data_IF_008229083089
#
_entry.id   IF_008229083089
#
_cell.length_a   1.000
_cell.length_b   1.000
_cell.length_c   1.000
_cell.angle_alpha   90.00
_cell.angle_beta   90.00
_cell.angle_gamma   90.00
#
_symmetry.space_group_name_H-M   'P 1'
#
loop_
_entity.id
_entity.type
_entity.pdbx_description
1 polymer ?
#
# COMPACT_ATOMS: atom_id res chain seq x y z
N UNK A 1 0.99 1.69 -16.26
CA UNK A 1 0.04 1.27 -15.32
C UNK A 1 -0.64 2.47 -15.32
N UNK A 2 -0.23 3.87 -15.49
CA UNK A 2 -1.24 5.14 -15.48
C UNK A 2 -2.44 5.19 -15.88
N UNK A 3 -2.97 4.59 -17.17
CA UNK A 3 -4.02 4.11 -17.89
C UNK A 3 -5.35 3.80 -16.29
N UNK A 4 -4.90 2.64 -16.12
CA UNK A 4 -5.90 1.75 -14.55
C UNK A 4 -5.75 3.04 -13.37
N UNK A 5 -4.50 3.57 -13.19
CA UNK A 5 -4.96 4.58 -12.24
C UNK A 5 -5.74 5.79 -12.39
N UNK A 6 -5.95 6.70 -13.73
CA UNK A 6 -6.67 7.04 -13.96
C UNK A 6 -8.32 7.14 -14.21
N UNK A 7 -8.27 5.24 -14.44
CA UNK A 7 -9.89 4.95 -14.65
C UNK A 7 -10.32 4.49 -13.24
N UNK A 8 -9.22 4.53 -12.02
CA UNK A 8 -9.75 4.23 -10.73
C UNK A 8 -9.98 6.07 -10.16
N UNK A 9 -9.49 6.88 -10.39
CA UNK A 9 -9.33 8.33 -10.19
C UNK A 9 -10.80 8.74 -10.83
N UNK A 10 -11.28 8.27 -11.75
CA UNK A 10 -12.53 8.94 -12.77
C UNK A 10 -14.02 7.96 -12.09
N UNK A 11 -13.53 6.98 -11.54
CA UNK A 11 -14.41 5.96 -10.76
C UNK A 11 -14.78 6.70 -9.08
N UNK A 12 -13.70 6.97 -8.77
CA UNK A 12 -13.56 7.30 -7.39
C UNK A 12 -14.17 8.38 -7.13
N UNK A 13 -14.88 8.95 -8.19
CA UNK A 13 -15.62 10.38 -8.14
C UNK A 13 -16.65 10.25 -7.41
N UNK A 14 -17.39 10.68 -6.47
CA UNK A 14 -18.70 10.42 -6.37
C UNK A 14 -18.92 9.00 -5.02
N UNK A 15 -17.82 8.21 -5.12
CA UNK A 15 -17.81 6.58 -4.17
C UNK A 15 -16.51 6.32 -3.37
N UNK A 16 -16.48 5.77 -2.58
CA UNK A 16 -16.02 4.90 -1.56
C UNK A 16 -15.19 3.53 -2.35
N UNK A 17 -13.66 4.03 -2.26
CA UNK A 17 -13.08 2.69 -3.11
C UNK A 17 -11.47 2.48 -1.99
N UNK A 18 -12.18 0.80 -1.94
CA UNK A 18 -11.11 -0.04 -1.00
C UNK A 18 -10.39 -0.27 -1.99
N UNK A 19 -8.77 -0.64 -1.82
CA UNK A 19 -8.24 -1.39 -2.75
C UNK A 19 -6.87 -1.90 -1.94
N UNK A 20 -6.44 -2.97 -2.72
CA UNK A 20 -5.23 -3.56 -1.88
C UNK A 20 -4.40 -3.21 -3.27
N UNK A 21 -3.19 -3.12 -2.68
CA UNK A 21 -1.51 -2.67 -3.61
C UNK A 21 -0.56 -2.96 -3.44
N UNK A 22 0.59 -3.69 -3.65
CA UNK A 22 1.80 -3.46 -2.92
C UNK A 22 2.58 -2.20 -3.94
N UNK A 23 2.24 -1.81 -5.13
CA UNK A 23 2.86 -0.59 -5.94
C UNK A 23 2.76 0.61 -5.08
N UNK A 24 3.88 1.11 -4.23
CA UNK A 24 3.55 2.22 -3.38
C UNK A 24 3.72 3.29 -4.30
N UNK A 25 4.16 3.44 -5.45
CA UNK A 25 3.96 4.60 -6.41
C UNK A 25 2.49 5.22 -7.09
N UNK A 26 1.08 3.41 -7.25
CA UNK A 26 0.24 3.58 -7.08
C UNK A 26 -0.54 4.07 -6.25
N UNK A 27 -0.59 3.53 -5.07
CA UNK A 27 -0.57 4.14 -3.71
C UNK A 27 -0.41 5.40 -3.29
N UNK A 28 0.69 6.18 -3.28
CA UNK A 28 0.73 7.51 -3.47
C UNK A 28 0.29 8.22 -4.58
N UNK A 29 0.04 8.23 -5.69
CA UNK A 29 -0.78 8.93 -6.41
C UNK A 29 -2.25 8.75 -6.37
N UNK A 30 -3.29 7.77 -5.93
CA UNK A 30 -4.29 8.31 -5.86
C UNK A 30 -5.33 7.58 -4.07
N UNK A 31 -4.39 7.25 -3.19
CA UNK A 31 -4.76 6.90 -2.00
C UNK A 31 -4.97 8.06 -1.14
N UNK A 32 -5.85 8.47 -0.47
CA UNK A 32 -5.96 9.44 0.73
C UNK A 32 -5.38 9.16 2.08
N UNK A 33 -6.11 7.82 2.30
CA UNK A 33 -5.64 6.87 3.40
C UNK A 33 -5.02 5.56 3.15
N UNK A 34 -3.72 5.17 3.70
CA UNK A 34 -3.55 4.00 3.52
C UNK A 34 -3.11 3.16 5.18
N UNK A 35 -3.65 2.09 4.93
CA UNK A 35 -3.90 1.08 5.95
C UNK A 35 -2.45 0.07 5.62
N UNK A 36 -1.57 -0.35 5.92
CA UNK A 36 0.04 -1.39 6.11
C UNK A 36 -0.56 -2.08 7.34
N UNK A 37 -0.63 -3.85 6.62
CA UNK A 37 -0.74 -4.58 7.43
C UNK A 37 0.17 -5.30 7.63
N UNK A 38 0.16 -5.95 8.52
CA UNK A 38 1.65 -6.91 8.90
C UNK A 38 0.82 -7.94 10.05
N UNK A 39 1.01 -9.91 9.56
CA UNK A 39 0.91 -10.65 10.50
C UNK A 39 -0.89 -10.67 10.76
N UNK A 40 -1.57 -9.69 9.87
CA UNK A 40 -2.95 -9.85 10.43
C UNK A 40 -2.91 -8.61 11.09
N UNK A 41 -2.73 -8.10 11.46
CA UNK A 41 -2.73 -6.48 12.11
C UNK A 41 -2.35 -5.18 11.53
N UNK A 42 -3.07 -4.14 12.28
CA UNK A 42 -2.69 -3.10 11.80
C UNK A 42 -1.56 -2.38 12.12
N UNK A 43 -0.24 -2.46 11.16
CA UNK A 43 0.88 -1.72 11.26
C UNK A 43 1.01 -0.44 11.62
N UNK A 44 0.60 0.50 10.87
CA UNK A 44 0.15 1.87 10.43
C UNK A 44 -1.07 2.52 9.79
N UNK A 45 -1.32 3.47 9.86
CA UNK A 45 -2.89 3.65 9.39
C UNK A 45 -2.47 5.40 8.97
N UNK A 46 -2.53 5.79 8.12
CA UNK A 46 -2.66 7.52 7.93
C UNK A 46 -2.32 7.94 6.29
N UNK A 47 -2.41 8.98 5.98
CA UNK A 47 -1.54 9.98 4.52
C UNK A 47 -0.64 8.74 4.36
N UNK A 48 -0.14 9.16 2.86
CA UNK A 48 1.00 8.24 2.52
C UNK A 48 2.22 9.18 3.25
N UNK A 49 1.91 9.99 3.57
CA UNK A 49 3.51 10.67 3.17
C UNK A 49 3.62 10.60 4.67
N UNK A 50 3.11 9.75 5.73
CA UNK A 50 3.41 10.33 7.29
C UNK A 50 3.71 8.84 7.33
N UNK A 51 2.80 7.73 6.53
CA UNK A 51 3.14 6.19 6.61
C UNK A 51 4.30 5.84 6.17
N UNK A 52 4.75 6.46 4.66
CA UNK A 52 5.80 6.05 4.05
C UNK A 52 7.19 6.15 4.67
N UNK A 53 7.09 7.67 6.23
CA UNK A 53 8.50 7.41 6.86
C UNK A 53 8.54 6.98 8.59
N UNK A 54 7.57 5.95 8.33
CA UNK A 54 7.74 4.82 9.18
C UNK A 54 8.44 4.03 9.16
N UNK A 55 9.47 3.75 10.34
CA UNK A 55 10.70 2.61 9.99
C UNK A 55 9.94 1.46 9.95
N UNK A 56 8.96 1.12 10.83
CA UNK A 56 8.22 -0.30 10.78
C UNK A 56 7.36 -0.57 9.11
N UNK A 57 7.08 0.28 8.54
CA UNK A 57 6.48 0.03 7.42
C UNK A 57 7.37 0.35 6.16
N UNK A 58 8.71 0.75 6.50
CA UNK A 58 10.18 0.86 5.73
C UNK A 58 10.24 -1.03 5.51
N UNK A 59 10.80 -1.60 6.70
CA UNK A 59 11.32 -2.67 7.03
C UNK A 59 10.31 -3.71 6.56
N UNK A 60 8.83 -3.36 6.97
CA UNK A 60 8.20 -4.58 6.56
C UNK A 60 7.99 -4.53 4.54
N UNK A 61 8.15 -3.32 3.62
CA UNK A 61 8.54 -3.31 2.45
C UNK A 61 9.83 -3.85 1.76
N UNK A 62 11.02 -3.50 2.78
CA UNK A 62 12.29 -3.88 2.24
C UNK A 62 12.83 -5.17 2.40
N UNK A 63 12.16 -5.29 4.05
CA UNK A 63 12.60 -7.19 4.45
C UNK A 63 11.79 -7.87 3.61
N UNK A 64 10.85 -7.59 3.00
CA UNK A 64 10.45 -8.82 1.71
C UNK A 64 10.89 -8.88 0.56
N UNK A 65 11.67 -7.75 -0.04
CA UNK A 65 12.28 -7.46 -0.87
C UNK A 65 13.59 -8.79 -1.24
N UNK A 66 13.86 -8.90 0.24
CA UNK A 66 15.27 -10.27 0.63
C UNK A 66 14.16 -11.45 1.39
N UNK A 67 13.03 -11.96 0.94
CA UNK A 67 11.73 -12.80 1.75
C UNK A 67 12.07 -14.03 0.35
N UNK A 68 13.14 -13.83 -0.21
CA UNK A 68 13.05 -15.38 -0.39
C UNK A 68 13.34 -16.52 0.50
N UNK A 69 12.54 -16.89 1.00
CA UNK A 69 12.86 -18.22 2.02
C UNK A 69 11.80 -19.28 1.83
N UNK A 70 11.89 -20.21 0.73
CA UNK A 70 11.59 -21.43 0.47
C UNK A 70 11.48 -22.02 1.97
N UNK A 71 9.91 -22.60 2.06
CA UNK A 71 10.01 -24.00 3.34
C UNK A 71 8.18 -24.44 3.95
N UNK A 72 8.02 -25.04 3.20
CA UNK A 72 7.50 -25.94 3.66
C UNK A 72 5.76 -25.20 4.18
N UNK A 73 4.77 -25.84 3.97
CA UNK A 73 3.44 -26.92 3.34
C UNK A 73 3.07 -27.19 2.32
#
# INVERSE_FOLDING_TARGET
MDRVTQLIQKVAAGRTILMVEHNMKVVSSIAHTITVLQRGAVLAEGPYADVSRNPAVMEAYMGQADGELQGAH
#
